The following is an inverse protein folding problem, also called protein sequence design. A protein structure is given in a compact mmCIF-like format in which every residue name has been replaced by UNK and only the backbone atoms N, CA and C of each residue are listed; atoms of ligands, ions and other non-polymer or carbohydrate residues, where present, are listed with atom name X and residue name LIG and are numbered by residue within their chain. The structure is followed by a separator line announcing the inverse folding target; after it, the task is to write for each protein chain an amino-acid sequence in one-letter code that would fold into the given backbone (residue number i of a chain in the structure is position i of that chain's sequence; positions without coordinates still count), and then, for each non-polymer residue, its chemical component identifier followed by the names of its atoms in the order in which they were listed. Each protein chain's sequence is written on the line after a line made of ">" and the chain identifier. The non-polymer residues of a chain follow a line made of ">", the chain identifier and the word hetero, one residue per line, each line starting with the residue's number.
data_IF_211213627112
#
_entry.id   IF_211213627112
#
_cell.length_a   1.000
_cell.length_b   1.000
_cell.length_c   1.000
_cell.angle_alpha   90.00
_cell.angle_beta   90.00
_cell.angle_gamma   90.00
#
_symmetry.space_group_name_H-M   'P 1'
#
loop_
_entity.id
_entity.type
_entity.pdbx_description
1 polymer ?
#
# COMPACT_ATOMS: atom_id res chain seq x y z
N UNK A 1 -12.05 -13.30 -15.46
CA UNK A 1 -11.83 -12.30 -14.32
C UNK A 1 -10.78 -12.38 -13.66
N UNK A 2 -10.97 -13.29 -12.60
CA UNK A 2 -10.34 -13.83 -11.49
C UNK A 2 -9.05 -13.69 -11.50
N UNK A 3 -7.76 -14.41 -12.70
CA UNK A 3 -7.00 -14.37 -13.21
C UNK A 3 -6.40 -12.66 -13.23
N UNK A 4 -6.97 -12.03 -13.96
CA UNK A 4 -6.09 -11.23 -14.14
C UNK A 4 -6.05 -9.62 -12.55
N UNK A 5 -6.76 -9.86 -12.06
CA UNK A 5 -7.51 -9.40 -10.07
C UNK A 5 -6.21 -9.62 -9.48
N UNK A 6 -6.01 -10.95 -9.67
CA UNK A 6 -4.82 -12.21 -8.83
C UNK A 6 -3.75 -11.85 -9.37
N UNK A 7 -3.51 -11.64 -10.81
CA UNK A 7 -2.40 -11.26 -11.59
C UNK A 7 -1.65 -9.70 -11.42
N UNK A 8 -2.94 -8.82 -10.74
CA UNK A 8 -2.55 -7.53 -10.71
C UNK A 8 -1.98 -7.60 -9.20
N UNK A 9 -2.52 -8.16 -8.29
CA UNK A 9 -2.40 -7.91 -6.88
C UNK A 9 -0.94 -8.99 -6.50
N UNK A 10 -0.54 -9.85 -7.35
CA UNK A 10 0.43 -10.51 -7.40
C UNK A 10 1.75 -9.51 -7.87
N UNK A 11 1.71 -9.21 -8.73
CA UNK A 11 2.51 -7.70 -9.33
C UNK A 11 2.85 -6.98 -8.51
N UNK A 12 1.82 -6.25 -8.06
CA UNK A 12 2.04 -5.53 -6.46
C UNK A 12 2.82 -5.81 -5.40
N UNK A 13 2.33 -7.13 -4.89
CA UNK A 13 3.08 -7.67 -3.99
C UNK A 13 4.42 -8.02 -3.92
N UNK A 14 4.60 -8.44 -5.44
CA UNK A 14 6.19 -8.68 -5.55
C UNK A 14 7.00 -7.62 -5.75
N UNK A 15 6.35 -6.37 -6.12
CA UNK A 15 7.15 -5.65 -6.70
C UNK A 15 7.40 -4.45 -5.48
N UNK A 16 6.45 -4.69 -4.26
CA UNK A 16 6.48 -4.03 -2.80
C UNK A 16 7.16 -5.18 -2.30
N UNK A 17 7.49 -6.38 -2.12
CA UNK A 17 8.89 -7.58 -1.69
C UNK A 17 9.87 -7.04 -2.19
N UNK A 18 10.25 -6.75 -3.42
CA UNK A 18 11.08 -6.53 -4.39
C UNK A 18 11.99 -5.09 -3.90
N UNK A 19 11.01 -4.35 -3.21
CA UNK A 19 11.40 -2.88 -2.52
C UNK A 19 12.01 -2.84 -1.56
N UNK A 20 11.06 -3.25 -0.83
CA UNK A 20 11.59 -3.98 0.85
C UNK A 20 13.03 -4.45 0.40
N UNK A 21 13.04 -5.75 0.39
CA UNK A 21 14.43 -6.35 -0.13
C UNK A 21 15.57 -5.63 -0.50
N UNK A 22 15.28 -5.06 -1.64
CA UNK A 22 16.30 -3.95 -2.14
C UNK A 22 16.95 -2.84 -1.26
N UNK A 23 15.89 -2.66 -0.64
CA UNK A 23 16.15 -1.21 0.26
C UNK A 23 16.86 -2.20 1.60
N UNK A 24 16.22 -3.14 1.87
CA UNK A 24 17.60 -3.86 3.10
C UNK A 24 18.89 -4.24 2.29
N UNK A 25 19.03 -4.67 1.19
CA UNK A 25 20.16 -4.79 0.54
C UNK A 25 21.16 -3.71 0.73
N UNK A 26 20.45 -2.58 0.17
CA UNK A 26 21.01 -1.32 -0.13
C UNK A 26 22.04 -0.84 0.83
N UNK A 27 21.53 -1.24 2.10
CA UNK A 27 21.78 -0.44 3.71
C UNK A 27 21.80 0.65 3.87
N UNK A 28 21.11 0.96 3.17
CA UNK A 28 20.45 2.35 3.06
C UNK A 28 19.41 2.35 4.22
N UNK A 29 19.93 3.10 5.76
CA UNK A 29 19.14 2.78 6.82
C UNK A 29 18.19 3.90 6.25
N UNK A 30 16.90 3.73 5.95
CA UNK A 30 15.38 4.41 5.68
C UNK A 30 15.65 4.98 7.12
N UNK A 31 15.84 5.78 7.11
CA UNK A 31 15.56 7.20 8.11
C UNK A 31 14.03 7.11 8.57
N UNK A 32 14.12 6.78 9.95
CA UNK A 32 13.15 6.63 10.71
C UNK A 32 11.49 7.47 9.92
N UNK A 33 11.96 8.46 9.26
CA UNK A 33 10.80 9.25 8.36
C UNK A 33 10.64 8.79 6.93
N UNK A 34 11.23 7.83 6.50
CA UNK A 34 11.09 7.38 5.06
C UNK A 34 10.59 5.90 4.99
N UNK A 35 11.01 5.61 6.46
CA UNK A 35 10.00 3.89 6.96
C UNK A 35 8.95 4.41 7.27
N UNK A 36 7.95 5.36 7.31
CA UNK A 36 6.85 5.51 7.51
C UNK A 36 6.24 6.29 6.40
N UNK A 37 7.27 7.06 5.64
CA UNK A 37 6.75 7.54 3.86
C UNK A 37 6.26 6.61 3.22
N UNK A 38 7.27 5.51 3.24
CA UNK A 38 7.55 4.45 2.15
C UNK A 38 6.06 3.61 2.42
N UNK A 39 4.81 3.52 3.31
CA UNK A 39 3.81 2.96 3.47
C UNK A 39 2.76 3.96 3.24
N UNK A 40 2.91 5.18 3.25
CA UNK A 40 1.98 6.01 2.71
C UNK A 40 1.69 6.13 1.37
N UNK A 41 3.10 6.56 0.63
CA UNK A 41 3.38 6.90 -0.76
C UNK A 41 3.08 5.95 -1.56
N UNK A 42 2.84 4.09 -0.88
CA UNK A 42 2.32 3.03 -1.45
C UNK A 42 0.45 3.28 -1.25
N UNK A 43 -0.01 3.82 -0.40
CA UNK A 43 -1.45 4.08 -0.09
C UNK A 43 -1.78 5.13 -1.33
N UNK A 44 -1.09 6.12 -1.82
CA UNK A 44 -1.28 7.11 -2.57
C UNK A 44 -1.28 6.61 -4.49
N UNK A 45 0.01 5.77 -4.13
CA UNK A 45 -0.03 5.11 -5.31
C UNK A 45 -1.14 3.98 -5.75
N UNK A 46 -1.12 3.20 -5.09
CA UNK A 46 -2.10 2.27 -5.00
C UNK A 46 -3.71 3.37 -5.51
N UNK A 47 -4.38 3.92 -4.68
CA UNK A 47 -5.40 4.95 -4.61
C UNK A 47 -5.27 5.35 -6.22
N UNK A 48 -4.11 5.62 -6.47
CA UNK A 48 -3.96 6.71 -8.13
C UNK A 48 -4.39 5.34 -9.27
N UNK A 49 -3.94 4.15 -8.49
CA UNK A 49 -4.16 2.99 -9.59
C UNK A 49 -5.73 2.18 -9.51
N UNK A 50 -6.46 2.42 -7.87
CA UNK A 50 -7.65 1.92 -8.07
C UNK A 50 -8.80 3.21 -8.92
N UNK A 51 -8.64 4.74 -8.74
CA UNK A 51 -9.50 5.50 -9.87
C UNK A 51 -8.93 5.34 -11.20
N UNK A 52 -7.88 5.01 -11.16
CA UNK A 52 -7.47 4.66 -13.11
C UNK A 52 -8.08 3.54 -13.24
N UNK A 53 -8.00 2.50 -12.79
CA UNK A 53 -8.55 0.71 -12.98
C UNK A 53 -10.36 1.15 -13.08
N UNK A 54 -10.69 1.17 -11.95
CA UNK A 54 -12.15 0.79 -11.53
C UNK A 54 -13.06 1.76 -12.56
N UNK A 55 -12.65 2.89 -12.62
CA UNK A 55 -13.53 4.07 -14.15
C UNK A 55 -13.24 3.42 -15.13
N UNK A 56 -11.90 2.67 -15.31
CA UNK A 56 -11.95 2.29 -17.28
C UNK A 56 -12.52 0.89 -17.29
N UNK A 57 -12.75 -0.07 -16.24
CA UNK A 57 -13.47 -1.58 -15.95
C UNK A 57 -15.00 -1.92 -16.16
N UNK A 58 -15.08 -2.56 -17.58
CA UNK A 58 -16.36 -2.71 -17.79
C UNK A 58 -17.48 -3.88 -16.93
N UNK A 59 -16.33 -4.08 -16.09
CA UNK A 59 -16.99 -5.04 -14.48
C UNK A 59 -17.67 -5.06 -13.68
N UNK A 60 -17.60 -3.84 -13.38
CA UNK A 60 -18.54 -3.28 -12.60
C UNK A 60 -19.79 -2.70 -13.44
N UNK A 61 -21.13 -2.60 -12.61
CA UNK A 61 -22.51 -1.87 -12.61
C UNK A 61 -21.72 -0.25 -12.69
N UNK A 62 -22.25 1.11 -12.91
CA UNK A 62 -21.83 2.24 -12.67
C UNK A 62 -22.31 2.74 -11.22
N UNK A 63 -23.38 1.98 -10.76
CA UNK A 63 -23.73 2.47 -9.60
C UNK A 63 -22.98 1.58 -8.51
N UNK A 64 -22.02 0.83 -8.64
CA UNK A 64 -21.58 0.17 -7.98
C UNK A 64 -19.60 0.91 -7.69
N UNK A 65 -19.44 1.27 -8.56
CA UNK A 65 -18.22 2.11 -8.79
C UNK A 65 -17.89 2.63 -7.71
N UNK A 66 -18.66 3.83 -7.32
CA UNK A 66 -18.33 4.84 -6.17
C UNK A 66 -18.39 4.29 -4.73
N UNK A 67 -18.69 2.61 -4.46
CA UNK A 67 -19.17 1.77 -3.45
C UNK A 67 -17.79 1.04 -3.81
N UNK A 68 -17.29 0.48 -4.60
CA UNK A 68 -16.36 -0.43 -4.73
C UNK A 68 -14.85 0.42 -4.51
N UNK A 69 -14.71 1.64 -4.93
CA UNK A 69 -13.64 2.82 -5.30
C UNK A 69 -13.57 2.59 -3.75
N UNK A 70 -14.46 3.45 -2.96
CA UNK A 70 -14.79 4.04 -1.93
C UNK A 70 -14.21 2.87 -0.44
N UNK A 71 -14.27 1.63 -0.57
CA UNK A 71 -14.25 0.13 -0.05
C UNK A 71 -12.28 -0.05 -0.43
N UNK A 72 -12.07 -0.14 -1.53
CA UNK A 72 -10.66 -0.58 -2.03
C UNK A 72 -9.86 1.05 -1.23
N UNK A 73 -10.10 2.19 -1.37
CA UNK A 73 -9.52 3.38 -0.63
C UNK A 73 -9.72 3.28 0.63
N UNK A 74 -10.50 2.98 1.10
CA UNK A 74 -10.55 2.40 2.78
C UNK A 74 -9.29 1.54 3.09
N UNK A 75 -9.53 -0.06 2.33
CA UNK A 75 -8.74 -1.10 2.66
C UNK A 75 -7.39 -0.15 2.35
N UNK A 76 -6.59 0.63 1.84
CA UNK A 76 -5.44 0.70 1.35
C UNK A 76 -4.75 1.76 2.21
N UNK A 77 -5.79 2.44 2.74
CA UNK A 77 -5.26 3.43 3.52
C UNK A 77 -4.99 2.85 5.13
N UNK A 78 -6.33 1.77 5.17
CA UNK A 78 -6.37 1.06 6.10
C UNK A 78 -4.97 0.25 6.54
N UNK A 79 -4.40 -0.47 5.78
CA UNK A 79 -3.60 -1.45 5.40
C UNK A 79 -2.10 -0.32 5.76
N UNK A 80 -1.95 0.26 4.81
CA UNK A 80 -0.91 0.77 4.88
C UNK A 80 -0.68 2.16 5.54
N UNK A 81 -1.55 2.75 6.61
CA UNK A 81 -2.06 3.11 7.74
C UNK A 81 -1.24 2.83 8.86
N UNK A 82 -2.00 1.38 9.14
CA UNK A 82 -1.90 0.21 10.40
C UNK A 82 -0.02 -0.23 9.92
N UNK A 83 0.61 -0.06 9.09
CA UNK A 83 2.32 -0.52 8.66
C UNK A 83 3.01 0.78 9.33
N UNK A 84 2.30 2.15 9.08
CA UNK A 84 3.31 3.35 9.00
C UNK A 84 3.28 3.45 10.68
N UNK A 85 1.45 2.73 11.62
CA UNK A 85 1.69 3.20 12.70
C UNK A 85 2.82 1.83 13.60
N UNK A 86 2.93 0.88 12.89
CA UNK A 86 3.43 -0.11 13.90
C UNK A 86 5.01 -0.10 13.59
N UNK A 87 5.24 0.60 12.85
CA UNK A 87 6.51 1.19 12.36
C UNK A 87 7.41 2.27 13.55
N UNK A 88 6.11 3.22 13.30
CA UNK A 88 6.08 4.46 14.51
C UNK A 88 6.55 3.64 15.86
N UNK A 89 5.65 2.63 16.11
CA UNK A 89 5.81 2.55 17.59
C UNK A 89 7.13 1.55 18.05
N UNK A 90 7.55 0.78 17.23
CA UNK A 90 8.33 -0.24 17.19
C UNK A 90 9.97 0.76 16.86
N UNK A 91 9.78 1.94 16.47
CA UNK A 91 10.93 3.32 16.70
C UNK A 91 11.10 3.63 18.38
N UNK A 92 9.60 3.42 18.63
CA UNK A 92 9.77 4.13 19.96
C UNK A 92 10.12 2.84 21.07
N UNK A 93 9.94 1.73 20.89
CA UNK A 93 10.31 0.52 21.79
C UNK A 93 11.61 0.64 21.54
N UNK A 94 12.20 0.85 20.61
CA UNK A 94 13.57 0.70 20.34
C UNK A 94 14.77 1.64 20.87
N UNK A 95 14.00 2.92 21.17
CA UNK A 95 14.48 4.07 21.63
C UNK A 95 14.54 3.62 23.41
N UNK A 96 14.08 3.01 24.08
CA UNK A 96 13.74 3.34 25.60
C UNK A 96 13.50 4.29 26.42
N UNK A 97 12.36 5.01 25.80
CA UNK A 97 11.40 5.98 26.96
C UNK A 97 10.35 5.67 26.94
N UNK A 98 9.92 4.99 27.93
CA UNK A 98 8.76 4.87 28.66
C UNK A 98 8.72 6.36 29.53
#
# INVERSE_FOLDING_TARGET
>A
MMAVLTGGLIIIWLALSAGRTLLRYLQVELHRSAAIAAPLLLAVLESALFLCQVRGTPLLLESEVPLALSLLLALTWGINGLVAVKVVKAGSQASGVQ
#
